data_IF_665527616763
#
_entry.id   IF_665527616763
#
_cell.length_a   1.000
_cell.length_b   1.000
_cell.length_c   1.000
_cell.angle_alpha   90.00
_cell.angle_beta   90.00
_cell.angle_gamma   90.00
#
_symmetry.space_group_name_H-M   'P 1'
#
loop_
_entity.id
_entity.type
_entity.pdbx_description
1 polymer ?
#
# COMPACT_ATOMS: atom_id res chain seq x y z
N UNK A 1 8.32 13.71 -10.96
CA UNK A 1 9.51 13.10 -10.79
C UNK A 1 9.33 11.88 -11.38
N UNK A 2 9.78 11.16 -12.60
CA UNK A 2 9.51 9.39 -12.96
C UNK A 2 9.64 9.23 -11.91
N UNK A 3 8.66 7.36 -11.64
CA UNK A 3 8.82 6.61 -10.73
C UNK A 3 9.94 6.06 -11.12
N UNK A 4 10.82 5.75 -12.55
CA UNK A 4 11.78 5.05 -11.91
C UNK A 4 13.23 5.81 -11.59
N UNK A 5 13.19 6.88 -11.70
CA UNK A 5 14.22 7.84 -11.09
C UNK A 5 14.00 7.95 -9.79
N UNK A 6 12.72 8.28 -9.22
CA UNK A 6 12.59 8.07 -7.73
C UNK A 6 12.86 7.35 -7.32
N UNK A 7 13.00 5.67 -7.70
CA UNK A 7 13.44 4.10 -7.37
C UNK A 7 14.67 4.05 -6.95
N UNK A 8 15.35 4.74 -8.22
CA UNK A 8 17.28 4.81 -8.35
C UNK A 8 17.50 6.14 -6.74
N UNK A 9 16.85 7.19 -6.83
CA UNK A 9 17.17 8.39 -5.95
C UNK A 9 16.94 8.13 -4.50
N UNK A 10 16.03 7.06 -3.99
CA UNK A 10 15.56 6.73 -2.37
C UNK A 10 16.22 4.97 -2.31
N UNK A 11 17.00 4.65 -3.53
CA UNK A 11 16.98 3.30 -2.94
C UNK A 11 15.89 1.94 -2.50
N UNK A 12 14.94 2.07 -2.61
CA UNK A 12 13.87 1.69 -2.20
C UNK A 12 13.60 0.03 -3.19
N UNK A 13 13.50 -0.67 -2.61
CA UNK A 13 13.09 -1.66 -3.40
C UNK A 13 11.46 -1.45 -3.72
N UNK A 14 10.87 -1.99 -4.54
CA UNK A 14 9.24 -1.65 -5.25
C UNK A 14 8.10 -1.96 -3.85
N UNK A 15 8.26 -2.55 -3.31
CA UNK A 15 7.60 -2.85 -2.11
C UNK A 15 7.65 -1.71 -1.00
N UNK A 16 8.27 -1.52 -0.52
CA UNK A 16 8.62 -0.31 -0.09
C UNK A 16 8.41 1.27 -0.25
N UNK A 17 8.45 0.88 -1.77
CA UNK A 17 8.36 2.54 -2.43
C UNK A 17 6.87 2.10 -2.45
N UNK A 18 6.19 1.65 -2.93
CA UNK A 18 4.45 1.15 -3.32
C UNK A 18 3.58 1.49 -1.71
N UNK A 19 4.09 0.72 -0.55
CA UNK A 19 3.99 1.05 0.60
C UNK A 19 4.39 2.86 1.31
N UNK A 20 5.13 3.59 1.30
CA UNK A 20 5.33 4.93 0.83
C UNK A 20 4.34 5.51 -0.08
N UNK A 21 3.88 5.33 -0.87
CA UNK A 21 2.97 6.04 -1.77
C UNK A 21 1.17 5.57 -1.19
N UNK A 22 1.58 4.66 -0.74
CA UNK A 22 0.00 4.45 0.00
C UNK A 22 -0.47 5.22 1.16
N UNK A 23 0.96 5.06 2.11
CA UNK A 23 1.08 6.21 2.94
C UNK A 23 0.75 7.51 3.22
N UNK A 24 1.62 7.98 1.76
CA UNK A 24 1.70 9.56 1.72
C UNK A 24 0.22 9.93 0.80
N UNK A 25 -0.10 8.90 0.06
CA UNK A 25 -2.05 8.81 -0.74
C UNK A 25 -2.83 9.35 0.42
N UNK A 26 -2.63 8.28 1.44
CA UNK A 26 -3.45 8.94 2.58
C UNK A 26 -3.92 9.89 3.64
N UNK A 27 -2.55 10.50 3.60
CA UNK A 27 -2.20 12.18 3.99
C UNK A 27 -2.51 13.10 2.56
N UNK A 28 -2.59 12.98 2.13
CA UNK A 28 -3.45 13.63 0.83
C UNK A 28 -1.80 14.74 0.47
N UNK A 29 -0.49 13.72 0.27
CA UNK A 29 0.44 14.62 0.10
C UNK A 29 1.32 13.93 -1.43
N UNK A 30 0.59 13.30 -2.02
CA UNK A 30 1.27 13.00 -3.52
C UNK A 30 0.29 12.70 -4.58
N UNK A 31 0.46 13.20 -5.70
CA UNK A 31 -0.64 12.77 -6.60
C UNK A 31 0.34 11.86 -8.13
N UNK A 32 -0.25 11.51 -8.92
CA UNK A 32 0.24 10.69 -10.00
C UNK A 32 -0.35 11.49 -11.57
N UNK A 33 0.23 12.16 -12.07
CA UNK A 33 0.30 12.37 -13.14
C UNK A 33 1.34 12.48 -14.53
N UNK A 34 0.29 11.60 -15.55
CA UNK A 34 1.27 11.43 -16.91
C UNK A 34 2.54 10.49 -16.35
N UNK A 35 2.43 9.55 -15.66
CA UNK A 35 3.69 8.72 -15.01
C UNK A 35 4.30 9.71 -13.92
N UNK A 36 4.51 10.88 -13.41
CA UNK A 36 4.78 11.51 -12.86
C UNK A 36 3.93 11.66 -11.66
N UNK A 37 5.31 11.08 -10.38
CA UNK A 37 5.08 11.80 -8.72
C UNK A 37 5.14 13.19 -8.41
N UNK A 38 4.26 13.85 -7.96
CA UNK A 38 4.20 14.97 -7.10
C UNK A 38 3.61 15.59 -6.05
N UNK A 39 4.50 16.40 -5.25
CA UNK A 39 3.95 16.46 -4.13
C UNK A 39 3.08 17.29 -4.33
N UNK A 40 1.46 17.06 -4.05
CA UNK A 40 0.60 17.86 -4.60
C UNK A 40 -1.09 17.09 -3.64
N UNK A 41 -2.08 17.60 -3.67
CA UNK A 41 -3.76 17.14 -3.42
C UNK A 41 -3.60 15.54 -4.18
N UNK A 42 -3.50 14.48 -3.65
CA UNK A 42 -4.15 13.44 -3.90
C UNK A 42 -5.12 13.13 -4.77
N UNK A 43 -4.99 12.29 -5.52
CA UNK A 43 -5.76 12.17 -6.90
C UNK A 43 -5.73 10.35 -7.10
N UNK A 44 -5.43 9.84 -6.20
CA UNK A 44 -5.06 8.24 -5.58
C UNK A 44 -5.82 7.56 -4.45
N UNK A 45 -6.52 8.64 -3.84
CA UNK A 45 -7.40 8.39 -2.50
C UNK A 45 -8.44 7.36 -2.87
N UNK A 46 -9.57 7.28 -4.00
CA UNK A 46 -10.40 6.77 -4.35
C UNK A 46 -9.57 4.92 -4.65
N UNK A 47 -8.74 5.01 -5.48
CA UNK A 47 -8.16 3.39 -5.86
C UNK A 47 -7.64 3.03 -4.45
N UNK A 48 -6.64 4.03 -4.31
CA UNK A 48 -5.65 2.97 -3.09
C UNK A 48 -6.78 2.70 -1.81
N UNK A 49 -7.86 3.82 -1.24
CA UNK A 49 -8.39 3.55 -0.45
C UNK A 49 -9.30 2.35 -0.61
N UNK A 50 -10.30 2.22 -1.96
CA UNK A 50 -10.48 1.08 -2.18
C UNK A 50 -10.06 -0.67 -2.18
N UNK A 51 -8.98 -1.11 -2.31
CA UNK A 51 -7.82 -1.28 -2.32
C UNK A 51 -7.52 -1.98 -0.94
N UNK A 52 -7.39 -0.77 0.15
CA UNK A 52 -7.25 -1.26 1.43
C UNK A 52 -8.52 -1.51 1.97
N UNK A 53 -9.95 -0.97 2.04
CA UNK A 53 -10.77 -1.59 2.38
C UNK A 53 -11.49 -2.82 2.34
N UNK A 54 -10.26 -3.27 0.73
CA UNK A 54 -10.56 -4.71 0.17
C UNK A 54 -9.41 -5.71 1.53
N UNK A 55 -8.70 -5.64 1.22
CA UNK A 55 -7.48 -5.99 2.60
C UNK A 55 -7.81 -6.08 3.92
N UNK A 56 -8.35 -4.81 4.46
CA UNK A 56 -8.76 -4.52 5.62
C UNK A 56 -10.38 -5.80 5.88
N UNK A 57 -11.05 -5.78 5.14
CA UNK A 57 -12.39 -6.90 5.25
C UNK A 57 -11.70 -8.57 5.11
N UNK A 58 -10.28 -8.72 4.51
CA UNK A 58 -9.74 -10.22 4.05
C UNK A 58 -9.11 -10.46 5.39
N UNK A 59 -8.53 -9.54 6.24
CA UNK A 59 -7.89 -9.44 7.44
C UNK A 59 -8.63 -9.61 8.79
N UNK A 60 -9.76 -8.97 8.73
CA UNK A 60 -11.32 -9.24 9.50
C UNK A 60 -11.83 -10.26 9.47
N UNK A 61 -11.71 -11.47 8.25
CA UNK A 61 -12.37 -12.25 8.43
C UNK A 61 -11.42 -13.55 8.31
N UNK A 62 -10.18 -13.33 8.04
CA UNK A 62 -8.94 -14.85 7.67
C UNK A 62 -8.11 -14.36 9.35
N UNK A 63 -8.43 -13.01 10.50
CA UNK A 63 -7.56 -12.84 11.59
C UNK A 63 -5.87 -12.76 10.87
N UNK A 64 -5.23 -13.27 10.18
CA UNK A 64 -4.04 -13.36 9.60
C UNK A 64 -3.80 -13.64 8.12
N UNK A 65 -3.06 -13.02 7.52
CA UNK A 65 -2.84 -13.23 6.18
C UNK A 65 -1.27 -13.30 5.64
N UNK A 66 -0.82 -13.95 4.69
CA UNK A 66 0.14 -13.34 4.33
C UNK A 66 0.20 -12.91 3.07
N UNK A 67 1.41 -12.31 2.16
CA UNK A 67 1.27 -11.56 0.91
C UNK A 67 0.51 -12.54 -0.12
N UNK A 68 0.45 -13.69 -0.04
CA UNK A 68 0.63 -14.52 -0.97
C UNK A 68 -1.60 -15.12 -1.04
N UNK A 69 -1.23 -15.08 0.10
CA UNK A 69 -3.03 -14.89 0.87
C UNK A 69 -3.71 -14.14 0.15
N UNK A 70 -3.18 -12.67 0.26
CA UNK A 70 -3.84 -11.38 0.32
C UNK A 70 -4.41 -11.27 -1.00
N UNK A 71 -3.09 -11.68 -1.92
CA UNK A 71 -3.01 -11.59 -3.82
C UNK A 71 -4.52 -12.65 -4.19
N UNK A 72 -3.99 -13.86 -3.37
CA UNK A 72 -5.65 -14.94 -4.04
C UNK A 72 -6.43 -14.50 -4.11
N UNK A 73 -7.05 -13.50 -2.58
CA UNK A 73 -8.20 -13.41 -2.41
C UNK A 73 -8.64 -12.15 -2.61
N UNK A 74 -7.80 -11.51 -3.08
CA UNK A 74 -8.00 -9.64 -3.37
C UNK A 74 -7.97 -9.90 -4.84
N UNK A 75 -7.21 -10.61 -5.54
CA UNK A 75 -6.75 -10.30 -6.87
C UNK A 75 -6.10 -9.29 -7.73
N UNK A 76 -5.14 -8.50 -6.49
CA UNK A 76 -4.28 -6.97 -6.66
C UNK A 76 -2.95 -7.71 -7.30
N UNK A 77 -3.14 -7.09 -7.82
CA UNK A 77 -0.82 -7.20 -8.07
C UNK A 77 -0.27 -6.52 -6.90
N UNK A 78 1.04 -6.91 -6.74
CA UNK A 78 1.94 -6.11 -5.30
C UNK A 78 1.93 -5.12 -5.21
N UNK A 79 2.06 -4.07 -6.46
CA UNK A 79 1.87 -3.29 -6.43
C UNK A 79 0.36 -2.31 -5.50
N UNK A 80 -0.42 -2.66 -6.25
CA UNK A 80 -1.79 -2.57 -5.35
C UNK A 80 -1.75 -3.17 -3.33
N UNK A 81 -1.15 -3.86 -3.05
CA UNK A 81 -1.12 -4.81 -2.22
C UNK A 81 -0.83 -3.61 -1.18
N UNK A 82 0.82 -3.59 -1.57
CA UNK A 82 1.52 -2.69 -0.65
C UNK A 82 1.73 -1.31 -0.80
N UNK A 83 0.78 -0.36 -1.57
CA UNK A 83 0.05 0.81 -1.70
C UNK A 83 -0.82 0.48 -0.69
N UNK A 84 -2.05 -0.16 -0.29
CA UNK A 84 -3.32 -0.80 0.60
C UNK A 84 -2.50 -1.07 1.42
N UNK A 85 -1.45 -1.67 1.60
CA UNK A 85 -0.77 -1.95 3.38
C UNK A 85 -0.02 -0.68 3.92
N UNK A 86 0.26 -0.06 3.17
CA UNK A 86 0.82 1.37 3.11
C UNK A 86 -0.14 2.37 4.05
N UNK A 87 -1.56 2.49 3.27
CA UNK A 87 -2.46 3.08 3.27
C UNK A 87 -2.71 2.77 4.86
N UNK A 88 -3.46 1.40 5.34
CA UNK A 88 -3.43 0.97 6.33
C UNK A 88 -2.86 0.96 7.56
N UNK A 89 -1.15 0.79 7.30
CA UNK A 89 -0.45 1.14 8.65
C UNK A 89 -0.43 2.40 8.31
N UNK A 90 -0.76 3.85 7.93
CA UNK A 90 -0.88 5.22 8.31
C UNK A 90 -1.62 5.42 9.26
N UNK A 91 -2.93 4.54 8.80
CA UNK A 91 -4.23 4.60 9.86
C UNK A 91 -3.93 3.99 11.00
N UNK A 92 -3.14 3.38 11.22
CA UNK A 92 -3.16 2.85 12.78
C UNK A 92 -3.79 1.46 12.56
N UNK A 93 -3.96 0.65 11.74
CA UNK A 93 -5.19 -0.47 11.38
C UNK A 93 -4.67 -1.66 10.96
N UNK A 94 -3.33 -2.06 10.89
CA UNK A 94 -2.45 -3.42 11.12
C UNK A 94 -1.46 -3.74 11.95
N UNK A 95 -0.68 -4.84 12.00
CA UNK A 95 0.24 -5.09 12.54
C UNK A 95 0.63 -6.01 11.84
N UNK A 96 2.23 -6.07 11.41
CA UNK A 96 2.88 -7.40 10.56
C UNK A 96 3.69 -7.95 11.92
N UNK A 97 3.53 -9.05 11.47
CA UNK A 97 4.42 -10.17 12.13
C UNK A 97 5.84 -10.90 11.88
N UNK A 98 7.02 -10.26 12.01
CA UNK A 98 8.46 -10.49 11.17
C UNK A 98 8.68 -11.82 11.45
N UNK A 99 8.14 -12.96 12.28
CA UNK A 99 8.39 -14.39 12.22
C UNK A 99 8.00 -14.92 11.55
N UNK A 100 6.00 -14.80 11.09
CA UNK A 100 5.77 -15.60 10.08
C UNK A 100 5.21 -14.65 9.00
N UNK A 101 5.85 -13.72 8.54
CA UNK A 101 5.65 -13.10 7.54
C UNK A 101 4.33 -12.49 6.85
N UNK A 102 3.02 -12.51 8.17
CA UNK A 102 1.72 -12.16 8.67
C UNK A 102 1.41 -10.79 8.48
N UNK A 103 0.10 -10.01 8.60
CA UNK A 103 -0.50 -9.10 8.54
C UNK A 103 -1.40 -9.69 9.33
N UNK A 104 -2.19 -8.95 9.88
CA UNK A 104 -3.22 -8.66 11.13
C UNK A 104 -3.97 -7.18 11.27
N UNK A 105 -5.14 -7.09 11.76
CA UNK A 105 -5.75 -5.94 12.20
C UNK A 105 -4.96 -5.62 13.34
N UNK A 106 -4.56 -4.61 13.91
CA UNK A 106 -4.48 -4.56 15.52
C UNK A 106 -5.59 -4.53 16.13
#
# INVERSE_FOLDING_TARGET
MDKEKLLELTRLNDDDFNAALGWLARENKIALDNNCLKLDVTNLEGEIGNHAGMIWRILDVWGDADIATIKRLSHLNDEQIYSALGWLAREDKIYFNEKNKKYSLK
#
